data_IF_659717011538
#
_entry.id   IF_659717011538
#
_cell.length_a   1.000
_cell.length_b   1.000
_cell.length_c   1.000
_cell.angle_alpha   90.00
_cell.angle_beta   90.00
_cell.angle_gamma   90.00
#
_symmetry.space_group_name_H-M   'P 1'
#
loop_
_entity.id
_entity.type
_entity.pdbx_description
1 polymer ?
#
# COMPACT_ATOMS: atom_id res chain seq x y z
N UNK A 1 -6.39 -13.78 -7.99
CA UNK A 1 -4.87 -14.79 -7.69
C UNK A 1 -4.66 -15.42 -6.18
N UNK A 2 -4.96 -16.49 -5.70
CA UNK A 2 -3.99 -16.84 -4.89
C UNK A 2 -3.04 -16.48 -4.83
N UNK A 3 -2.04 -15.59 -4.33
CA UNK A 3 -0.77 -15.58 -4.20
C UNK A 3 -0.17 -16.75 -3.05
N UNK A 4 0.51 -17.42 -3.27
CA UNK A 4 0.80 -18.75 -2.83
C UNK A 4 2.41 -17.91 -2.64
N UNK A 5 2.65 -18.45 -0.60
CA UNK A 5 3.49 -17.48 -0.19
C UNK A 5 4.76 -18.95 0.72
N UNK A 6 5.63 -18.65 0.44
CA UNK A 6 6.64 -19.80 1.05
C UNK A 6 7.63 -19.04 1.68
N UNK A 7 8.21 -20.02 2.10
CA UNK A 7 9.49 -19.57 3.27
C UNK A 7 10.84 -19.86 3.21
N UNK A 8 11.88 -19.41 2.26
CA UNK A 8 13.00 -19.79 1.59
C UNK A 8 14.47 -19.23 2.70
N UNK A 9 15.38 -19.67 2.64
CA UNK A 9 16.89 -19.20 2.92
C UNK A 9 16.77 -18.07 2.40
N UNK A 10 17.71 -16.82 2.73
CA UNK A 10 18.44 -15.66 2.03
C UNK A 10 19.26 -15.94 1.27
N UNK A 11 19.83 -16.92 1.72
CA UNK A 11 21.26 -17.55 0.82
C UNK A 11 21.17 -18.31 -0.45
N UNK A 12 19.54 -18.49 -0.63
CA UNK A 12 18.92 -18.65 -1.74
C UNK A 12 18.56 -17.95 -2.83
N UNK A 13 18.76 -16.57 -2.29
CA UNK A 13 17.57 -15.39 -3.32
C UNK A 13 18.86 -14.46 -3.18
N UNK A 14 18.90 -13.40 -4.67
CA UNK A 14 19.84 -12.51 -5.18
C UNK A 14 18.93 -11.42 -4.42
N UNK A 15 18.86 -10.55 -3.27
CA UNK A 15 18.09 -9.89 -2.53
C UNK A 15 19.16 -8.31 -3.07
N UNK A 16 19.67 -8.34 -4.07
CA UNK A 16 21.18 -6.64 -4.06
C UNK A 16 20.03 -5.80 -4.83
N UNK A 17 18.66 -6.35 -5.60
CA UNK A 17 18.39 -5.65 -5.99
C UNK A 17 17.05 -4.82 -5.40
N UNK A 18 16.95 -5.21 -4.09
CA UNK A 18 15.66 -4.57 -2.63
C UNK A 18 16.75 -3.94 -2.18
N UNK A 19 17.90 -3.73 -2.42
CA UNK A 19 18.52 -2.20 -1.78
C UNK A 19 18.05 -1.10 -1.70
N UNK A 20 18.24 -0.04 -0.41
CA UNK A 20 16.96 1.03 -0.53
C UNK A 20 18.35 2.05 -0.97
N UNK A 21 17.92 2.76 -2.28
CA UNK A 21 18.71 3.62 -2.72
C UNK A 21 18.37 4.94 -3.15
N UNK A 22 16.72 5.28 -1.82
CA UNK A 22 16.34 6.77 -2.12
C UNK A 22 16.95 7.35 -1.19
N UNK A 23 17.32 8.70 -1.42
CA UNK A 23 17.96 9.49 -0.63
C UNK A 23 17.17 9.78 1.10
N UNK A 24 15.88 9.92 0.70
CA UNK A 24 15.27 10.08 2.03
C UNK A 24 15.14 9.54 2.53
N UNK A 25 14.78 8.38 1.76
CA UNK A 25 14.80 6.41 2.95
C UNK A 25 16.33 6.29 3.81
N UNK A 26 16.88 6.72 2.74
CA UNK A 26 18.78 6.59 3.75
C UNK A 26 18.76 7.81 4.86
N UNK A 27 18.49 8.65 5.04
CA UNK A 27 18.40 9.57 5.69
C UNK A 27 17.88 8.86 7.14
N UNK A 28 16.57 8.04 7.34
CA UNK A 28 16.00 7.61 8.21
C UNK A 28 16.92 6.95 9.31
N UNK A 29 16.76 6.82 10.67
CA UNK A 29 17.06 5.99 11.59
C UNK A 29 17.52 4.59 10.95
N UNK A 30 18.78 3.79 10.82
CA UNK A 30 19.09 3.12 10.54
C UNK A 30 18.13 1.63 11.14
N UNK A 31 17.42 1.69 12.09
CA UNK A 31 16.82 0.60 12.70
C UNK A 31 15.62 0.28 11.51
N UNK A 32 15.15 1.54 11.03
CA UNK A 32 14.03 1.03 10.15
C UNK A 32 14.55 -0.30 8.86
N UNK A 33 15.63 -0.36 8.39
CA UNK A 33 16.29 -1.56 7.80
C UNK A 33 17.07 -1.88 8.25
N UNK A 34 16.86 -2.61 9.56
CA UNK A 34 17.41 -3.41 10.35
C UNK A 34 16.36 -4.83 10.83
N UNK A 35 17.31 -6.01 10.67
CA UNK A 35 16.18 -7.15 10.55
C UNK A 35 17.03 -8.02 11.48
N UNK A 36 17.93 -7.68 12.56
CA UNK A 36 18.71 -8.44 13.07
C UNK A 36 19.85 -9.57 12.55
N UNK A 37 19.78 -10.15 11.38
CA UNK A 37 20.46 -10.58 10.31
C UNK A 37 21.35 -9.13 9.06
N UNK A 38 22.53 -8.80 9.15
CA UNK A 38 23.27 -7.87 8.76
C UNK A 38 23.23 -8.13 7.16
N UNK A 39 23.26 -9.73 6.98
CA UNK A 39 23.03 -9.70 5.34
C UNK A 39 21.83 -8.57 4.56
N UNK A 40 20.81 -8.70 5.26
CA UNK A 40 19.44 -8.08 4.75
C UNK A 40 19.67 -6.10 5.64
N UNK A 41 20.39 -5.93 6.01
CA UNK A 41 20.51 -4.70 6.65
C UNK A 41 20.69 -3.71 5.48
N UNK A 42 19.40 -2.33 5.29
CA UNK A 42 19.56 -1.95 4.31
C UNK A 42 19.07 -2.01 3.00
N UNK A 43 18.02 -3.32 3.05
CA UNK A 43 17.10 -3.96 2.40
C UNK A 43 15.58 -3.06 2.55
N UNK A 44 15.00 -2.95 1.38
CA UNK A 44 13.42 -2.71 1.26
C UNK A 44 12.82 -3.99 1.74
N UNK A 45 12.61 -4.54 3.02
CA UNK A 45 11.99 -5.82 3.48
C UNK A 45 10.61 -5.02 4.26
N UNK A 46 9.92 -5.92 4.34
CA UNK A 46 8.77 -6.11 5.29
C UNK A 46 9.77 -7.25 6.63
N UNK A 47 9.26 -6.74 7.89
CA UNK A 47 10.02 -7.02 9.07
C UNK A 47 8.92 -8.33 9.10
N UNK A 48 7.50 -8.15 9.06
CA UNK A 48 6.75 -9.40 9.58
C UNK A 48 7.14 -10.45 8.75
N UNK A 49 7.73 -10.52 7.69
CA UNK A 49 8.25 -12.28 6.80
C UNK A 49 8.97 -12.06 6.82
N UNK A 50 10.01 -11.81 8.22
CA UNK A 50 11.74 -12.29 8.03
C UNK A 50 11.41 -13.20 9.50
N UNK A 51 12.18 -14.38 9.29
CA UNK A 51 12.40 -14.84 10.49
C UNK A 51 13.71 -15.25 10.69
N UNK A 52 14.50 -14.23 11.50
CA UNK A 52 15.16 -14.73 12.04
C UNK A 52 15.95 -16.13 13.24
N UNK A 53 16.57 -16.80 12.86
CA UNK A 53 16.93 -18.19 14.13
C UNK A 53 18.72 -18.05 13.93
N UNK A 54 19.25 -18.81 15.47
CA UNK A 54 20.59 -18.40 15.20
C UNK A 54 21.21 -19.25 14.38
N UNK A 55 20.55 -20.66 13.48
CA UNK A 55 21.00 -21.16 12.33
C UNK A 55 20.78 -20.52 11.00
N UNK A 56 19.86 -19.93 10.34
CA UNK A 56 19.45 -19.40 9.60
C UNK A 56 18.71 -18.05 9.62
N UNK A 57 18.47 -17.55 8.52
CA UNK A 57 17.81 -16.54 8.46
C UNK A 57 16.91 -16.93 6.88
N UNK A 58 15.47 -16.86 7.23
CA UNK A 58 14.60 -17.33 6.36
C UNK A 58 13.51 -16.21 6.39
N UNK A 59 13.09 -15.91 4.36
CA UNK A 59 11.83 -14.68 4.24
C UNK A 59 10.52 -15.77 3.58
N UNK A 60 9.74 -14.81 3.94
CA UNK A 60 7.95 -15.22 3.72
C UNK A 60 8.32 -14.66 2.07
N UNK A 61 7.97 -15.50 0.86
CA UNK A 61 8.49 -15.37 -0.35
C UNK A 61 7.10 -15.68 -1.51
N UNK A 62 6.49 -14.23 -1.93
CA UNK A 62 5.50 -15.02 -2.99
C UNK A 62 6.29 -15.47 -4.26
N UNK A 63 4.68 -16.07 -4.98
CA UNK A 63 5.74 -17.11 -6.51
C UNK A 63 5.93 -15.73 -7.25
N UNK A 64 5.22 -14.30 -7.30
CA UNK A 64 5.57 -13.59 -7.91
C UNK A 64 7.18 -12.59 -7.59
N UNK A 65 7.39 -12.67 -6.69
CA UNK A 65 8.56 -11.90 -5.81
C UNK A 65 9.96 -13.11 -6.07
N UNK A 66 9.27 -14.20 -5.86
CA UNK A 66 10.05 -15.60 -6.22
C UNK A 66 10.75 -16.01 -7.46
N UNK A 67 9.93 -15.59 -8.77
CA UNK A 67 9.82 -15.66 -10.21
C UNK A 67 10.63 -14.60 -10.83
N UNK A 68 10.24 -13.05 -9.82
CA UNK A 68 11.14 -11.98 -10.55
C UNK A 68 12.69 -12.36 -9.82
N UNK A 69 12.71 -12.41 -8.72
CA UNK A 69 14.08 -12.72 -7.89
C UNK A 69 15.52 -14.00 -8.55
N UNK A 70 14.61 -14.80 -9.04
CA UNK A 70 15.09 -16.03 -9.71
C UNK A 70 15.69 -15.92 -10.92
N UNK A 71 15.52 -14.75 -11.22
CA UNK A 71 15.57 -14.56 -13.07
C UNK A 71 17.08 -13.99 -13.08
N UNK A 72 17.75 -13.69 -14.14
CA UNK A 72 19.93 -13.47 -14.47
C UNK A 72 19.49 -12.80 -15.29
N UNK A 73 19.85 -11.38 -14.84
CA UNK A 73 20.01 -10.84 -13.77
C UNK A 73 18.59 -10.70 -12.71
N UNK A 74 18.94 -10.69 -11.45
CA UNK A 74 17.17 -10.27 -10.90
C UNK A 74 16.44 -9.02 -11.63
N UNK A 75 15.28 -9.27 -10.84
CA UNK A 75 14.25 -8.28 -11.69
C UNK A 75 13.61 -7.98 -9.96
N UNK A 76 13.87 -6.41 -9.69
CA UNK A 76 12.71 -5.42 -9.09
C UNK A 76 11.42 -5.84 -9.02
N UNK A 77 11.37 -6.95 -8.25
CA UNK A 77 9.62 -7.26 -8.00
C UNK A 77 8.64 -5.72 -7.90
N UNK A 78 7.40 -5.66 -8.92
CA UNK A 78 6.68 -4.83 -9.18
C UNK A 78 5.73 -4.25 -7.99
N UNK A 79 5.36 -5.02 -6.83
CA UNK A 79 4.99 -4.22 -5.51
C UNK A 79 6.40 -4.50 -4.22
N UNK A 80 7.21 -4.86 -5.02
CA UNK A 80 8.46 -4.57 -3.65
C UNK A 80 8.17 -3.18 -2.69
N UNK A 81 8.69 -3.04 -1.77
CA UNK A 81 8.90 -1.95 -1.03
C UNK A 81 10.04 -1.36 -1.91
N UNK A 82 10.97 -1.57 -2.28
CA UNK A 82 12.48 -1.10 -2.77
C UNK A 82 11.71 -0.29 -4.54
N UNK A 83 10.39 -0.93 -4.85
CA UNK A 83 10.00 -0.43 -6.12
C UNK A 83 9.21 0.56 -6.01
N UNK A 84 9.42 1.82 -4.93
CA UNK A 84 8.54 3.37 -4.36
C UNK A 84 7.66 2.83 -3.92
N UNK A 85 7.51 1.31 -3.38
CA UNK A 85 5.94 1.39 -2.88
C UNK A 85 6.23 1.58 -1.43
N UNK A 86 7.43 2.02 -0.83
CA UNK A 86 7.71 2.59 0.36
C UNK A 86 7.31 3.62 0.92
N UNK A 87 6.95 4.03 2.23
CA UNK A 87 6.10 5.42 2.20
C UNK A 87 6.77 6.05 3.59
N UNK A 88 7.70 5.51 4.27
CA UNK A 88 8.38 5.84 5.18
C UNK A 88 7.30 5.26 6.30
N UNK A 89 7.64 6.39 7.66
CA UNK A 89 7.09 5.66 9.07
C UNK A 89 6.51 7.10 9.26
N UNK A 90 5.27 7.18 9.48
CA UNK A 90 4.57 8.04 10.45
C UNK A 90 5.16 7.93 11.66
N UNK A 91 5.38 8.96 12.17
CA UNK A 91 4.94 10.07 13.31
C UNK A 91 4.57 9.10 14.59
N UNK A 92 5.69 8.36 15.68
CA UNK A 92 5.05 7.71 16.65
C UNK A 92 3.35 7.61 17.34
N UNK A 93 3.07 9.02 17.65
CA UNK A 93 1.84 9.37 17.74
C UNK A 93 0.78 8.88 17.05
N UNK A 94 1.08 8.59 15.51
CA UNK A 94 0.13 8.46 14.28
C UNK A 94 0.30 7.26 13.79
N UNK A 95 0.96 5.88 14.45
CA UNK A 95 1.24 4.92 13.85
C UNK A 95 -0.19 3.61 14.01
N UNK A 96 -1.34 4.54 15.28
CA UNK A 96 -2.10 4.14 15.56
C UNK A 96 -3.27 4.18 14.36
N UNK A 97 -3.33 4.85 12.84
CA UNK A 97 -3.91 5.14 11.90
C UNK A 97 -4.40 4.01 10.82
N UNK A 98 -5.50 4.11 10.63
CA UNK A 98 -5.59 3.11 9.74
C UNK A 98 -5.35 3.25 8.43
N UNK A 99 -4.83 2.17 7.77
CA UNK A 99 -4.05 2.27 6.59
C UNK A 99 -4.63 3.32 5.44
N UNK A 100 -6.05 3.99 5.57
CA UNK A 100 -6.95 4.82 4.64
C UNK A 100 -5.98 6.10 5.35
N UNK A 101 -5.80 6.58 6.82
CA UNK A 101 -5.28 7.31 7.31
C UNK A 101 -4.07 7.76 6.98
N UNK A 102 -3.23 6.54 6.99
CA UNK A 102 -2.03 6.55 6.51
C UNK A 102 -1.84 7.46 5.52
N UNK A 103 -2.49 6.44 3.82
CA UNK A 103 -2.63 7.34 3.02
C UNK A 103 -2.91 9.29 2.73
N UNK A 104 -3.58 9.49 3.13
CA UNK A 104 -3.80 11.10 3.75
C UNK A 104 -2.29 11.78 4.37
N UNK A 105 -1.47 10.81 4.95
CA UNK A 105 -0.48 11.77 5.35
C UNK A 105 0.66 11.39 4.40
N UNK A 106 0.64 10.51 3.89
CA UNK A 106 1.52 10.63 2.48
C UNK A 106 2.22 11.85 1.59
N UNK A 107 2.66 12.65 2.03
CA UNK A 107 2.64 14.16 1.35
C UNK A 107 2.90 13.84 -0.23
N UNK A 108 3.14 12.60 -0.92
CA UNK A 108 3.73 12.42 -2.11
C UNK A 108 3.04 10.97 -3.11
N UNK A 109 2.51 10.17 -3.01
CA UNK A 109 2.14 8.83 -3.25
C UNK A 109 0.27 9.26 -3.60
N UNK A 110 0.26 9.87 -4.96
CA UNK A 110 -0.86 9.42 -5.52
C UNK A 110 -1.15 8.18 -6.22
N UNK A 111 -1.58 7.43 -5.56
CA UNK A 111 -2.29 6.14 -5.42
C UNK A 111 -3.58 5.73 -5.59
N UNK A 112 -3.97 5.16 -6.48
CA UNK A 112 -5.47 4.81 -7.01
C UNK A 112 -5.59 3.32 -6.12
N UNK A 113 -6.01 3.46 -5.45
CA UNK A 113 -6.89 1.78 -4.86
C UNK A 113 -7.98 1.48 -4.93
N UNK A 114 -8.44 0.42 -5.72
CA UNK A 114 -10.02 -0.13 -6.01
C UNK A 114 -10.10 -1.20 -4.28
N UNK A 115 -10.89 -0.45 -3.36
CA UNK A 115 -11.50 -1.11 -2.37
C UNK A 115 -13.15 -1.30 -2.50
N UNK A 116 -13.21 -2.70 -2.22
CA UNK A 116 -14.78 -3.11 -2.34
C UNK A 116 -15.36 -3.41 -0.70
N UNK A 117 -15.57 -2.31 -0.86
CA UNK A 117 -16.74 -2.47 0.31
C UNK A 117 -17.89 -3.14 1.07
N UNK A 118 -17.98 -3.82 1.31
CA UNK A 118 -19.50 -4.92 1.99
C UNK A 118 -19.99 -4.27 2.79
N UNK A 119 -21.50 -4.04 2.73
CA UNK A 119 -23.04 -4.41 3.17
C UNK A 119 -22.33 -5.28 4.60
N UNK A 120 -21.60 -5.46 5.46
CA UNK A 120 -21.49 -6.17 6.58
C UNK A 120 -22.93 -6.28 7.49
N UNK A 121 -23.86 -5.40 7.50
CA UNK A 121 -24.80 -5.32 8.06
C UNK A 121 -26.22 -6.00 7.66
N UNK A 122 -26.53 -5.95 6.26
CA UNK A 122 -27.38 -6.34 5.81
C UNK A 122 -28.82 -5.65 5.88
N UNK A 123 -28.44 -4.24 6.96
CA UNK A 123 -30.27 -4.00 6.97
C UNK A 123 -31.19 -3.97 5.97
N UNK A 124 -30.52 -3.33 4.75
CA UNK A 124 -31.94 -3.47 3.45
C UNK A 124 -32.47 -4.56 2.78
N UNK A 125 -33.58 -4.76 2.61
CA UNK A 125 -34.09 -5.22 1.91
C UNK A 125 -33.98 -5.52 0.44
N UNK A 126 -33.34 -6.81 0.65
CA UNK A 126 -32.47 -7.44 -1.19
C UNK A 126 -33.18 -6.58 -1.75
N UNK A 127 -34.34 -6.37 -2.51
CA UNK A 127 -34.39 -5.27 -3.48
C UNK A 127 -33.00 -4.02 -3.68
N UNK A 128 -33.25 -3.46 -2.44
CA UNK A 128 -32.62 -2.34 -2.10
C UNK A 128 -31.24 -2.26 -1.75
N UNK A 129 -30.74 -3.52 -1.65
CA UNK A 129 -29.26 -3.84 -1.47
C UNK A 129 -28.33 -3.48 -3.10
N UNK A 130 -27.25 -2.93 -2.80
CA UNK A 130 -26.52 -2.72 -4.04
C UNK A 130 -26.03 -4.45 -4.89
N UNK A 131 -27.18 -4.66 -5.67
CA UNK A 131 -26.54 -5.77 -6.35
C UNK A 131 -25.09 -6.16 -6.84
N UNK A 132 -24.38 -5.36 -7.21
CA UNK A 132 -23.21 -4.94 -7.79
C UNK A 132 -22.55 -3.47 -7.35
N UNK A 133 -21.01 -3.83 -6.78
CA UNK A 133 -20.20 -3.21 -6.41
C UNK A 133 -19.18 -3.09 -7.21
N UNK A 134 -18.89 -1.71 -7.90
CA UNK A 134 -17.95 -1.49 -8.84
C UNK A 134 -17.31 -0.36 -8.41
N UNK A 135 -15.73 -0.22 -7.78
CA UNK A 135 -14.78 0.54 -8.28
C UNK A 135 -14.52 1.79 -7.54
N UNK A 136 -14.19 2.11 -6.70
CA UNK A 136 -13.47 3.17 -6.98
C UNK A 136 -12.41 4.04 -7.70
N UNK A 137 -12.51 4.68 -8.50
CA UNK A 137 -12.03 5.33 -9.97
C UNK A 137 -11.46 6.41 -9.65
N UNK A 138 -10.13 7.17 -9.51
CA UNK A 138 -9.45 8.19 -9.59
C UNK A 138 -9.04 8.14 -11.52
N UNK A 139 -9.99 9.33 -12.14
CA UNK A 139 -8.96 9.04 -13.31
C UNK A 139 -8.86 11.05 -13.25
N UNK A 140 -7.28 10.89 -13.03
CA UNK A 140 -6.86 12.68 -13.19
C UNK A 140 -6.76 12.60 -15.09
N UNK A 141 -6.70 13.96 -15.30
CA UNK A 141 -6.39 14.19 -16.71
C UNK A 141 -4.92 13.70 -17.25
N UNK A 142 -4.24 12.57 -17.74
CA UNK A 142 -3.63 12.27 -17.72
C UNK A 142 -2.45 13.21 -19.14
N UNK A 143 -2.48 15.00 -18.70
CA UNK A 143 -1.64 15.37 -19.34
C UNK A 143 -0.28 14.85 -19.01
N UNK A 144 0.64 14.10 -18.98
CA UNK A 144 1.93 13.88 -18.84
C UNK A 144 2.80 15.12 -18.37
N UNK A 145 2.54 15.85 -19.54
CA UNK A 145 3.37 16.97 -18.82
C UNK A 145 3.09 18.36 -18.41
N UNK A 146 1.52 18.20 -17.96
CA UNK A 146 1.06 19.27 -16.83
C UNK A 146 1.25 18.85 -15.40
N UNK A 147 0.76 17.80 -15.31
CA UNK A 147 1.06 16.53 -14.62
C UNK A 147 2.53 16.53 -13.80
N UNK A 148 3.69 16.90 -14.37
CA UNK A 148 4.34 17.19 -14.14
C UNK A 148 5.27 17.85 -13.70
N UNK A 149 4.50 19.11 -14.43
CA UNK A 149 5.28 20.40 -14.06
C UNK A 149 4.29 21.29 -13.12
N UNK A 150 3.11 20.32 -12.52
CA UNK A 150 2.40 21.02 -11.46
C UNK A 150 3.13 19.99 -9.99
N UNK A 151 4.06 19.45 -10.53
CA UNK A 151 4.50 18.31 -8.83
C UNK A 151 5.68 19.35 -8.22
N UNK A 152 5.86 19.75 -7.35
CA UNK A 152 4.26 19.13 -5.86
C UNK A 152 3.40 19.68 -5.90
N UNK A 153 2.37 18.85 -5.87
CA UNK A 153 0.83 19.38 -5.81
C UNK A 153 1.02 19.68 -4.93
N UNK A 154 0.20 21.35 -5.10
CA UNK A 154 0.11 22.34 -3.66
C UNK A 154 -1.78 21.37 -3.34
N UNK A 155 -2.08 21.46 -2.18
CA UNK A 155 -3.64 20.78 -1.28
C UNK A 155 -4.35 21.35 -1.83
N UNK A 156 -4.21 22.59 -2.29
CA UNK A 156 -5.09 23.25 -2.76
C UNK A 156 -5.59 23.40 -3.95
N UNK A 157 -4.92 22.48 -5.24
CA UNK A 157 -5.04 22.42 -6.10
C UNK A 157 -5.76 21.53 -7.22
N UNK A 158 -6.21 20.42 -6.27
CA UNK A 158 -6.48 19.14 -6.77
C UNK A 158 -7.53 18.12 -6.07
N UNK A 159 -8.92 19.19 -6.18
CA UNK A 159 -9.93 18.93 -5.75
C UNK A 159 -9.99 17.65 -4.60
N UNK A 160 -10.83 16.95 -4.14
CA UNK A 160 -11.27 15.57 -3.01
C UNK A 160 -10.17 15.16 -3.24
N UNK A 161 -9.18 14.97 -1.93
CA UNK A 161 -8.25 13.51 -1.89
C UNK A 161 -8.62 12.06 -1.86
N UNK A 162 -10.34 12.35 -1.36
CA UNK A 162 -10.86 11.02 -1.22
C UNK A 162 -12.54 11.11 -2.51
N UNK A 163 -12.32 10.64 -2.81
CA UNK A 163 -14.11 10.45 -3.70
C UNK A 163 -14.69 8.32 -3.34
N UNK A 164 -15.92 8.96 -2.70
CA UNK A 164 -16.77 7.80 -3.15
C UNK A 164 -17.73 7.75 -3.70
N UNK A 165 -17.73 6.43 -5.29
CA UNK A 165 -18.80 6.43 -6.24
C UNK A 165 -19.45 5.54 -5.48
N UNK A 166 -21.49 5.51 -5.75
CA UNK A 166 -21.84 4.97 -5.40
C UNK A 166 -22.48 4.42 -6.49
N UNK A 167 -22.80 3.26 -6.75
CA UNK A 167 -23.37 2.55 -8.14
C UNK A 167 -24.18 1.86 -7.51
N UNK A 168 -25.89 1.53 -8.00
CA UNK A 168 -26.89 1.31 -7.59
C UNK A 168 -28.23 1.32 -8.28
N UNK A 169 -28.85 0.35 -8.41
CA UNK A 169 -30.32 0.33 -9.33
C UNK A 169 -30.71 1.62 -8.89
N UNK A 170 -30.65 2.13 -7.79
CA UNK A 170 -31.11 3.74 -7.83
C UNK A 170 -30.57 4.87 -7.26
N UNK A 171 -30.29 6.36 -7.75
CA UNK A 171 -29.50 7.21 -7.23
C UNK A 171 -30.24 7.13 -5.71
N UNK A 172 -28.84 7.07 -4.86
CA UNK A 172 -28.20 7.15 -3.29
C UNK A 172 -28.92 8.32 -2.80
N UNK A 173 -29.92 8.06 -1.59
CA UNK A 173 -30.61 9.10 -0.58
C UNK A 173 -29.76 9.17 0.58
N UNK A 174 -30.03 10.88 0.81
CA UNK A 174 -28.97 11.08 2.38
C UNK A 174 -29.08 10.19 3.39
N UNK A 175 -30.71 9.35 3.46
CA UNK A 175 -30.72 8.30 4.78
C UNK A 175 -29.82 6.88 4.16
N UNK A 176 -29.45 6.83 2.83
CA UNK A 176 -28.19 5.46 2.85
C UNK A 176 -27.46 5.66 3.36
N UNK A 177 -26.46 7.00 3.74
CA UNK A 177 -25.60 7.15 4.19
C UNK A 177 -25.10 7.30 5.38
N UNK A 178 -26.31 7.54 6.16
CA UNK A 178 -25.95 7.49 7.77
C UNK A 178 -25.35 6.24 8.34
N UNK A 179 -24.29 6.34 8.89
CA UNK A 179 -23.30 5.52 9.65
C UNK A 179 -22.63 4.46 8.47
N UNK A 180 -22.52 4.66 7.02
CA UNK A 180 -21.81 4.16 6.33
C UNK A 180 -20.56 5.13 6.57
N UNK A 181 -20.29 6.23 6.48
CA UNK A 181 -19.33 6.93 6.85
C UNK A 181 -18.77 6.91 8.24
N UNK A 182 -18.34 6.77 9.13
CA UNK A 182 -17.85 6.57 10.33
C UNK A 182 -16.63 7.74 10.07
N UNK A 183 -16.17 9.23 10.79
CA UNK A 183 -14.70 9.56 11.06
C UNK A 183 -14.24 9.39 12.50
N UNK A 184 -13.21 8.56 12.70
CA UNK A 184 -12.67 8.82 14.44
C UNK A 184 -12.47 9.99 14.57
N UNK A 185 -13.30 10.24 15.59
CA UNK A 185 -13.23 11.81 16.25
C UNK A 185 -12.42 11.80 17.31
N UNK A 186 -11.91 10.52 17.65
CA UNK A 186 -10.87 10.73 19.05
C UNK A 186 -9.66 9.22 18.78
N UNK A 187 -8.60 9.93 19.34
CA UNK A 187 -7.41 8.41 19.65
C UNK A 187 -7.79 7.81 20.61
#
# INVERSE_FOLDING_TARGET
PNLTCVRKDIVALDLAVLQVSDPHLLTLPPHYFQYGDPRLDGMALEKQGIHVSPECTEVDICDECDSALSKQPPQLPALALANGTMRGWLPEHLQDVTWLEERLCAKYLGVAYVVRLYDFEARLPSEQRARTMKGHTCSFPLNTISTATALPWKFSSGGPLVSCIIIGPRKPRKEDFNGVFTVRRQK
#
